data_IF_552131832387
#
_entry.id   IF_552131832387
#
_cell.length_a   1.000
_cell.length_b   1.000
_cell.length_c   1.000
_cell.angle_alpha   90.00
_cell.angle_beta   90.00
_cell.angle_gamma   90.00
#
_symmetry.space_group_name_H-M   'P 1'
#
loop_
_entity.id
_entity.type
_entity.pdbx_description
1 polymer ?
#
# COMPACT_ATOMS: atom_id res chain seq x y z
N UNK A 1 0.75 22.42 -13.06
CA UNK A 1 1.40 22.45 -14.37
C UNK A 1 -0.02 22.61 -14.99
N UNK A 2 -0.93 23.05 -14.65
CA UNK A 2 -2.58 22.96 -15.26
C UNK A 2 -3.39 23.89 -14.65
N UNK A 3 -2.84 25.06 -14.05
CA UNK A 3 -3.61 25.96 -13.33
C UNK A 3 -5.10 26.10 -14.15
N UNK A 4 -5.46 25.81 -15.38
CA UNK A 4 -6.64 25.96 -15.94
C UNK A 4 -7.73 24.56 -15.41
N UNK A 5 -6.53 23.58 -15.15
CA UNK A 5 -7.31 22.15 -14.72
C UNK A 5 -8.06 22.11 -13.22
N UNK A 6 -9.38 22.55 -12.80
CA UNK A 6 -9.43 21.95 -11.45
C UNK A 6 -9.20 20.51 -11.16
N UNK A 7 -8.60 20.05 -10.05
CA UNK A 7 -8.93 18.79 -9.58
C UNK A 7 -9.39 18.51 -7.90
N UNK A 8 -10.13 17.61 -8.35
CA UNK A 8 -10.76 17.62 -7.26
C UNK A 8 -10.26 16.16 -6.73
N UNK A 9 -9.93 15.77 -5.47
CA UNK A 9 -9.87 14.74 -5.06
C UNK A 9 -10.41 13.91 -3.98
N UNK A 10 -11.15 12.35 -4.07
CA UNK A 10 -12.23 11.62 -3.02
C UNK A 10 -11.18 10.20 -2.85
N UNK A 11 -11.40 10.43 -1.71
CA UNK A 11 -11.00 8.87 -1.08
C UNK A 11 -12.05 8.14 -1.31
N UNK A 12 -11.93 6.66 -1.58
CA UNK A 12 -12.84 5.88 -1.17
C UNK A 12 -12.16 3.77 -1.64
N UNK A 13 -13.41 3.38 -1.18
CA UNK A 13 -13.18 1.96 -1.59
C UNK A 13 -12.75 1.80 -2.78
N UNK A 14 -11.76 0.71 -3.30
CA UNK A 14 -11.68 0.34 -4.83
C UNK A 14 -13.56 -0.31 -5.46
N UNK A 15 -14.29 -0.77 -4.77
CA UNK A 15 -15.55 -1.37 -5.34
C UNK A 15 -16.10 -0.08 -5.49
N UNK A 16 -16.30 0.89 -4.42
CA UNK A 16 -16.71 2.53 -4.70
C UNK A 16 -16.32 3.15 -5.87
N UNK A 17 -15.28 3.29 -5.71
CA UNK A 17 -14.52 4.07 -6.69
C UNK A 17 -14.49 3.63 -8.45
N UNK A 18 -14.77 2.16 -8.57
CA UNK A 18 -15.60 1.76 -9.70
C UNK A 18 -16.96 2.11 -9.95
N UNK A 19 -17.72 2.14 -8.97
CA UNK A 19 -19.47 2.12 -9.01
C UNK A 19 -19.14 3.70 -9.85
N UNK A 20 -18.16 4.76 -9.02
CA UNK A 20 -18.70 6.04 -9.58
C UNK A 20 -17.71 6.23 -10.82
N UNK A 21 -16.80 5.37 -11.03
CA UNK A 21 -16.23 5.10 -12.73
C UNK A 21 -17.27 5.15 -13.27
N UNK A 22 -18.06 3.87 -13.54
CA UNK A 22 -19.15 3.60 -14.15
C UNK A 22 -20.17 4.40 -14.66
N UNK A 23 -20.66 5.09 -13.24
CA UNK A 23 -21.83 6.43 -13.64
C UNK A 23 -21.45 7.43 -13.86
N UNK A 24 -20.10 7.85 -13.96
CA UNK A 24 -19.58 8.79 -14.38
C UNK A 24 -19.68 9.84 -13.29
N UNK A 25 -19.68 9.14 -11.64
CA UNK A 25 -19.58 10.28 -10.35
C UNK A 25 -17.92 11.10 -10.84
N UNK A 26 -17.11 10.26 -10.87
CA UNK A 26 -15.75 10.81 -11.24
C UNK A 26 -14.82 10.59 -12.84
N UNK A 27 -14.29 11.24 -12.69
CA UNK A 27 -13.63 10.86 -14.25
C UNK A 27 -12.27 10.10 -14.52
N UNK A 28 -11.58 10.06 -13.54
CA UNK A 28 -10.99 8.80 -13.62
C UNK A 28 -10.67 8.30 -11.78
N UNK A 29 -9.91 7.28 -11.85
CA UNK A 29 -9.29 7.15 -10.79
C UNK A 29 -8.12 6.41 -10.36
N UNK A 30 -6.96 6.19 -9.45
CA UNK A 30 -5.87 5.45 -9.19
C UNK A 30 -6.34 4.31 -8.27
N UNK A 31 -5.82 3.16 -9.03
CA UNK A 31 -6.05 2.26 -8.33
C UNK A 31 -4.91 1.31 -8.21
N UNK A 32 -5.26 0.30 -7.40
CA UNK A 32 -4.16 -0.90 -7.19
C UNK A 32 -4.90 -2.05 -7.74
N UNK A 33 -4.01 -2.45 -8.74
CA UNK A 33 -4.33 -4.45 -9.25
C UNK A 33 -4.00 -5.35 -8.38
N UNK A 34 -5.07 -6.41 -8.17
CA UNK A 34 -5.95 -7.17 -9.21
C UNK A 34 -7.08 -5.99 -8.62
N UNK A 35 -8.21 -5.93 -9.67
CA UNK A 35 -9.38 -5.28 -9.46
C UNK A 35 -10.43 -6.14 -10.48
N UNK A 36 -11.65 -5.87 -10.39
CA UNK A 36 -11.93 -6.76 -11.65
C UNK A 36 -12.49 -5.83 -12.68
N UNK A 37 -12.23 -6.56 -13.99
CA UNK A 37 -12.58 -6.42 -14.96
C UNK A 37 -14.10 -5.48 -15.41
N UNK A 38 -13.64 -4.37 -15.47
CA UNK A 38 -15.27 -3.38 -15.50
C UNK A 38 -15.12 -2.83 -16.76
N UNK A 39 -14.26 -2.99 -18.46
CA UNK A 39 -14.01 -2.31 -19.55
C UNK A 39 -13.70 -1.00 -19.20
N UNK A 40 -12.82 -0.99 -18.45
CA UNK A 40 -12.26 0.35 -18.26
C UNK A 40 -11.62 0.51 -19.04
N UNK A 41 -10.35 2.02 -19.49
CA UNK A 41 -9.39 1.72 -20.07
C UNK A 41 -8.26 2.22 -18.71
N UNK A 42 -7.18 1.72 -18.95
CA UNK A 42 -5.66 1.46 -18.00
C UNK A 42 -4.80 2.06 -18.27
N UNK A 43 -4.13 2.80 -17.59
CA UNK A 43 -2.31 2.93 -17.52
C UNK A 43 -2.19 3.02 -16.42
N UNK A 44 -0.88 1.77 -16.67
CA UNK A 44 -0.17 1.93 -15.39
C UNK A 44 0.52 2.58 -15.27
N UNK A 45 0.73 3.26 -13.83
CA UNK A 45 1.72 4.20 -13.11
C UNK A 45 2.73 3.87 -13.12
N UNK A 46 2.76 2.86 -11.72
CA UNK A 46 4.37 2.12 -11.26
C UNK A 46 4.19 0.56 -10.73
N UNK A 47 4.96 0.48 -10.46
CA UNK A 47 5.22 -0.78 -9.37
C UNK A 47 5.21 -0.17 -7.89
N UNK A 48 4.84 -0.88 -6.98
CA UNK A 48 5.25 -0.34 -5.49
C UNK A 48 5.60 -1.49 -4.79
N UNK A 49 6.37 -1.98 -4.07
CA UNK A 49 6.87 -2.44 -3.14
C UNK A 49 6.44 -2.91 -1.99
N UNK A 50 6.19 -3.48 -1.33
CA UNK A 50 5.73 -3.85 0.04
C UNK A 50 6.87 -3.64 0.98
N UNK A 51 7.19 -3.34 2.13
CA UNK A 51 7.36 -2.79 3.53
C UNK A 51 7.16 -3.39 4.72
N UNK A 52 8.24 -4.03 5.65
CA UNK A 52 7.30 -4.85 6.69
C UNK A 52 7.70 -3.49 7.60
N UNK A 53 6.27 -3.10 8.94
CA UNK A 53 6.33 -2.00 9.58
C UNK A 53 6.64 -3.07 10.90
N UNK A 54 7.60 -2.93 11.95
CA UNK A 54 7.89 -3.57 13.07
C UNK A 54 8.49 -2.72 14.32
N UNK A 55 7.64 -2.97 15.21
CA UNK A 55 8.22 -2.03 16.59
C UNK A 55 9.48 -2.33 16.54
N UNK A 56 10.37 -0.71 16.40
CA UNK A 56 12.12 -0.45 16.64
C UNK A 56 12.41 -1.45 18.06
N UNK A 57 11.61 -2.11 18.92
CA UNK A 57 12.32 -3.19 20.14
C UNK A 57 11.86 -4.13 19.59
N UNK A 58 11.72 -4.36 18.33
CA UNK A 58 11.08 -6.00 17.70
C UNK A 58 12.36 -6.74 17.46
N UNK A 59 12.83 -8.18 17.89
CA UNK A 59 14.33 -8.31 17.21
C UNK A 59 13.74 -8.29 15.68
N UNK A 60 13.38 -8.50 15.26
CA UNK A 60 13.26 -8.24 13.27
C UNK A 60 14.45 -6.87 12.85
N UNK A 61 13.42 -5.86 14.10
CA UNK A 61 14.03 -4.62 13.80
C UNK A 61 15.94 -4.53 13.73
N UNK A 62 16.03 -4.99 14.04
CA UNK A 62 18.17 -5.27 13.95
C UNK A 62 18.12 -5.69 12.60
N UNK A 63 17.63 -6.41 11.84
CA UNK A 63 17.37 -6.73 10.82
C UNK A 63 17.83 -5.99 9.11
N UNK A 64 18.60 -6.21 8.09
CA UNK A 64 18.35 -4.95 7.06
C UNK A 64 17.13 -5.80 6.05
N UNK A 65 16.13 -6.80 6.66
CA UNK A 65 15.06 -6.96 5.15
C UNK A 65 14.93 -8.42 6.00
N UNK A 66 13.70 -8.64 5.87
CA UNK A 66 12.83 -9.67 6.36
C UNK A 66 12.06 -10.49 5.20
N UNK A 67 11.66 -11.71 5.50
CA UNK A 67 11.58 -12.89 4.46
C UNK A 67 9.55 -13.27 5.04
N UNK A 68 8.85 -13.04 4.09
CA UNK A 68 7.49 -13.81 4.04
C UNK A 68 7.46 -14.75 5.30
N UNK A 69 8.01 -15.51 4.98
CA UNK A 69 8.62 -16.56 6.08
C UNK A 69 8.70 -16.39 7.49
N UNK A 70 9.56 -14.84 7.76
CA UNK A 70 9.89 -15.01 9.01
C UNK A 70 8.52 -13.96 9.80
N UNK A 71 7.79 -13.41 9.15
CA UNK A 71 6.68 -12.57 9.30
C UNK A 71 5.36 -13.09 9.51
N UNK A 72 4.92 -14.72 9.05
CA UNK A 72 4.12 -15.31 9.87
C UNK A 72 4.17 -15.91 10.73
N UNK A 73 5.30 -15.87 11.99
CA UNK A 73 5.32 -15.87 12.80
C UNK A 73 4.52 -15.16 13.67
N UNK A 74 4.54 -13.79 13.47
CA UNK A 74 4.30 -12.71 14.02
C UNK A 74 2.66 -12.47 13.87
N UNK A 75 2.80 -11.63 15.24
CA UNK A 75 1.27 -10.75 15.36
C UNK A 75 0.68 -10.03 14.05
N UNK A 76 0.00 -10.79 12.91
CA UNK A 76 -0.11 -9.51 11.81
C UNK A 76 -1.31 -8.26 12.52
N UNK A 77 -1.28 -6.82 12.49
CA UNK A 77 -2.08 -6.16 12.11
C UNK A 77 -2.81 -5.88 10.38
N UNK A 78 -3.88 -6.14 10.83
CA UNK A 78 -4.34 -6.04 8.76
C UNK A 78 -5.35 -4.79 9.00
N UNK A 79 -5.71 -4.37 7.66
CA UNK A 79 -6.79 -3.41 7.67
C UNK A 79 -8.39 -3.98 7.77
N UNK A 80 -9.33 -3.39 8.08
CA UNK A 80 -10.53 -4.10 8.12
C UNK A 80 -10.98 -4.72 6.58
N UNK A 81 -11.78 -5.24 6.31
CA UNK A 81 -12.33 -5.94 5.10
C UNK A 81 -12.75 -5.02 4.26
N UNK A 82 -12.80 -4.62 2.73
CA UNK A 82 -12.82 -3.84 2.06
C UNK A 82 -11.67 -2.76 1.58
N UNK A 83 -10.71 -2.65 2.44
CA UNK A 83 -9.72 -2.60 1.93
C UNK A 83 -8.95 -3.34 1.13
N UNK A 84 -8.40 -2.99 -0.25
CA UNK A 84 -7.66 -3.40 -1.30
C UNK A 84 -6.24 -3.93 -0.93
N UNK A 85 -5.66 -3.03 0.05
CA UNK A 85 -4.37 -3.46 0.28
C UNK A 85 -4.60 -4.59 1.34
N UNK A 86 -5.46 -5.10 2.22
CA UNK A 86 -5.69 -5.64 2.98
C UNK A 86 -5.74 -7.41 2.21
N UNK A 87 -5.86 -7.19 0.81
CA UNK A 87 -5.72 -8.40 0.31
C UNK A 87 -4.50 -8.74 -0.28
N UNK A 88 -3.44 -7.64 -0.37
CA UNK A 88 -2.26 -7.92 -1.01
C UNK A 88 -1.72 -8.57 0.02
N UNK A 89 -1.95 -7.53 1.15
CA UNK A 89 -1.14 -8.32 2.69
C UNK A 89 -1.54 -9.62 2.68
N UNK A 90 -2.53 -10.02 2.62
CA UNK A 90 -2.92 -11.60 2.40
C UNK A 90 -2.12 -12.63 1.44
N UNK A 91 -2.03 -11.93 0.07
CA UNK A 91 -1.48 -12.62 -1.24
C UNK A 91 0.13 -13.12 -0.40
N UNK A 92 1.02 -12.52 0.22
CA UNK A 92 1.93 -11.95 0.53
C UNK A 92 2.35 -12.95 1.91
N UNK A 93 1.31 -13.12 2.52
CA UNK A 93 0.95 -14.32 3.95
C UNK A 93 0.00 -14.78 3.75
N UNK A 94 -0.24 -15.88 2.84
CA UNK A 94 -1.77 -16.34 2.99
C UNK A 94 -2.13 -17.30 4.07
N UNK A 95 -1.15 -17.42 5.05
CA UNK A 95 -1.42 -17.65 6.44
C UNK A 95 -2.37 -17.44 7.43
N UNK A 96 -1.86 -15.86 7.26
CA UNK A 96 -3.33 -14.79 8.06
C UNK A 96 -4.52 -14.79 7.64
N UNK A 97 -4.99 -15.26 6.66
CA UNK A 97 -6.43 -15.55 5.65
C UNK A 97 -6.80 -16.63 6.89
N UNK A 98 -6.21 -17.68 7.29
CA UNK A 98 -7.17 -18.84 7.87
C UNK A 98 -7.26 -18.87 9.17
N UNK A 99 -6.40 -17.49 9.88
CA UNK A 99 -6.97 -17.10 11.13
C UNK A 99 -7.99 -15.97 11.42
N UNK A 100 -8.00 -15.35 10.22
CA UNK A 100 -9.30 -14.18 10.40
C UNK A 100 -10.58 -15.03 9.75
N UNK A 101 -10.60 -16.02 9.97
CA UNK A 101 -12.24 -17.17 9.46
C UNK A 101 -12.61 -18.12 10.56
N UNK A 102 -11.60 -18.50 11.53
CA UNK A 102 -11.66 -19.30 12.48
C UNK A 102 -11.83 -18.69 14.13
N UNK A 103 -13.00 -18.82 14.29
CA UNK A 103 -13.71 -17.91 15.97
C UNK A 103 -12.78 -18.91 17.35
N UNK A 104 -12.37 -19.55 16.85
CA UNK A 104 -11.41 -20.49 18.21
C UNK A 104 -10.19 -20.26 18.33
N UNK A 105 -9.45 -19.63 19.11
CA UNK A 105 -8.03 -19.46 19.51
C UNK A 105 -7.59 -18.18 19.65
N UNK A 106 -6.28 -17.68 20.01
CA UNK A 106 -5.50 -16.27 20.47
C UNK A 106 -5.65 -15.92 19.23
N UNK A 107 -6.70 -14.67 18.60
CA UNK A 107 -6.64 -14.17 17.28
C UNK A 107 -4.77 -13.82 17.06
N UNK A 108 -4.45 -14.19 15.92
CA UNK A 108 -3.12 -13.40 15.93
C UNK A 108 -3.37 -12.83 14.75
N UNK A 109 -4.10 -12.09 14.69
CA UNK A 109 -4.24 -10.62 13.58
C UNK A 109 -5.49 -10.23 14.63
N UNK A 110 -5.16 -8.64 14.44
CA UNK A 110 -5.93 -7.48 14.71
C UNK A 110 -6.49 -6.65 13.27
N UNK A 111 -7.56 -5.65 13.54
CA UNK A 111 -7.89 -5.20 12.46
C UNK A 111 -7.85 -3.97 12.97
N UNK A 112 -7.60 -3.00 12.09
CA UNK A 112 -8.08 -1.48 12.35
C UNK A 112 -8.53 -0.67 11.05
N UNK A 113 -9.07 0.56 11.29
CA UNK A 113 -9.67 1.10 10.10
C UNK A 113 -8.97 2.08 9.08
N UNK A 114 -7.91 2.13 9.39
CA UNK A 114 -7.12 3.21 8.43
C UNK A 114 -5.20 2.99 8.47
N UNK A 115 -4.41 2.72 7.54
CA UNK A 115 -3.33 2.64 7.71
C UNK A 115 -2.42 3.00 9.04
N UNK A 116 -2.73 4.31 9.03
CA UNK A 116 -2.14 5.39 10.31
C UNK A 116 -2.87 4.68 11.87
N UNK A 117 -3.85 4.35 11.75
CA UNK A 117 -4.04 3.38 13.38
C UNK A 117 -3.39 2.35 13.44
N UNK A 118 -3.11 1.82 12.47
CA UNK A 118 -2.25 0.25 12.15
C UNK A 118 -0.84 0.82 12.90
N UNK A 119 -0.34 1.55 12.23
CA UNK A 119 1.14 2.01 12.42
C UNK A 119 1.53 2.63 13.88
N UNK A 120 0.30 3.50 14.17
CA UNK A 120 0.09 3.37 15.74
C UNK A 120 0.42 2.39 16.59
N UNK A 121 -0.77 0.85 16.68
CA UNK A 121 -0.69 0.00 16.66
C UNK A 121 0.82 -1.18 16.82
N UNK A 122 1.51 -0.46 15.57
CA UNK A 122 2.67 -1.40 15.53
C UNK A 122 4.21 -0.56 16.53
N UNK A 123 3.47 1.20 16.49
CA UNK A 123 4.66 1.62 17.57
C UNK A 123 4.13 1.29 18.84
N UNK A 124 3.20 0.97 19.06
CA UNK A 124 2.79 0.64 20.87
C UNK A 124 3.14 -0.86 20.65
N UNK A 125 3.98 -1.45 20.18
CA UNK A 125 4.34 -3.04 20.24
C UNK A 125 3.49 -3.60 19.77
N UNK A 126 2.02 -3.51 19.58
CA UNK A 126 0.92 -4.60 19.41
C UNK A 126 1.26 -6.02 18.20
N UNK A 127 1.57 -5.45 17.56
CA UNK A 127 2.42 -6.46 16.66
C UNK A 127 2.91 -5.98 15.13
N UNK A 128 3.09 -6.55 13.96
CA UNK A 128 3.57 -6.08 12.26
C UNK A 128 2.67 -6.26 11.80
N UNK A 129 2.98 -4.85 10.76
CA UNK A 129 2.30 -4.99 9.12
C UNK A 129 2.99 -5.40 8.07
N UNK A 130 2.18 -4.81 6.75
CA UNK A 130 2.88 -4.76 5.89
C UNK A 130 2.41 -2.91 5.45
N UNK A 131 3.00 -2.30 4.86
CA UNK A 131 2.63 -1.02 4.33
C UNK A 131 3.52 -0.70 2.88
N UNK A 132 2.87 0.12 2.12
CA UNK A 132 3.39 0.24 0.85
C UNK A 132 4.73 1.58 0.77
N UNK A 133 5.55 1.17 0.18
CA UNK A 133 6.45 1.81 0.22
C UNK A 133 6.15 3.51 0.45
N UNK A 134 5.57 3.73 -0.56
CA UNK A 134 5.03 5.47 -0.56
C UNK A 134 4.24 5.97 0.40
N UNK A 135 4.07 5.19 1.40
CA UNK A 135 3.39 5.29 3.49
C UNK A 135 4.53 5.46 3.76
N UNK A 136 5.90 4.97 3.97
CA UNK A 136 7.14 5.07 4.59
C UNK A 136 7.50 6.66 4.53
N UNK A 137 7.68 7.45 5.32
CA UNK A 137 8.58 8.58 5.61
C UNK A 137 9.90 7.87 4.93
N UNK A 138 10.16 9.64 4.22
CA UNK A 138 11.68 9.81 3.29
C UNK A 138 12.54 9.67 3.93
N UNK A 139 12.61 10.24 5.68
CA UNK A 139 13.59 9.82 6.67
C UNK A 139 13.94 8.58 7.51
N UNK A 140 12.47 7.88 7.37
CA UNK A 140 12.71 6.41 8.31
C UNK A 140 13.97 5.93 7.32
N UNK A 141 14.27 5.49 6.53
CA UNK A 141 14.73 5.11 5.06
C UNK A 141 16.55 5.47 5.12
N UNK A 142 16.76 6.53 6.18
CA UNK A 142 18.35 7.13 5.87
C UNK A 142 18.94 6.93 7.18
N UNK A 143 17.95 6.24 8.27
CA UNK A 143 18.51 6.34 9.76
C UNK A 143 19.60 4.71 10.14
N UNK A 144 20.78 5.39 10.06
CA UNK A 144 21.98 5.26 10.93
C UNK A 144 22.44 6.65 11.73
N UNK A 145 21.75 7.58 11.21
CA UNK A 145 22.83 8.94 11.38
C UNK A 145 21.76 9.98 11.58
N UNK A 146 20.56 9.83 11.94
CA UNK A 146 20.22 11.24 12.59
C UNK A 146 18.84 11.35 13.50
N UNK A 147 18.72 10.36 14.28
CA UNK A 147 17.52 10.22 15.43
C UNK A 147 16.75 11.89 15.56
N UNK A 148 15.82 11.88 14.66
CA UNK A 148 14.51 13.03 15.05
C UNK A 148 13.95 12.18 15.93
N UNK A 149 13.35 12.75 17.44
CA UNK A 149 12.43 12.28 18.15
C UNK A 149 10.97 12.46 17.16
N UNK A 150 10.70 11.69 16.32
CA UNK A 150 9.23 11.98 16.23
C UNK A 150 8.17 10.56 16.56
N UNK A 151 7.48 10.41 16.67
CA UNK A 151 6.33 9.19 17.11
C UNK A 151 6.62 7.93 16.00
N UNK A 152 7.27 8.10 14.97
CA UNK A 152 7.79 7.28 13.91
C UNK A 152 9.08 6.61 14.38
N UNK A 153 9.71 7.33 15.27
CA UNK A 153 11.00 6.42 15.90
C UNK A 153 10.50 5.20 16.32
N UNK A 154 8.93 4.67 16.80
CA UNK A 154 9.26 3.32 17.53
C UNK A 154 8.81 2.30 16.48
N UNK A 155 9.19 3.00 14.99
CA UNK A 155 8.65 1.96 14.06
C UNK A 155 9.87 1.84 13.08
N UNK A 156 10.19 0.54 12.77
CA UNK A 156 11.35 0.67 11.93
C UNK A 156 10.70 -0.25 10.46
N UNK A 157 11.12 0.30 10.04
CA UNK A 157 10.58 0.06 8.07
C UNK A 157 11.47 -1.04 7.65
N UNK A 158 11.24 -2.12 7.33
CA UNK A 158 12.25 -3.12 6.23
C UNK A 158 11.84 -4.08 5.64
N UNK A 159 12.59 -3.39 4.35
CA UNK A 159 12.77 -4.64 2.87
C UNK A 159 12.32 -5.96 2.70
N UNK A 160 11.14 -6.41 1.99
CA UNK A 160 10.55 -7.98 2.26
C UNK A 160 11.92 -8.63 1.24
N UNK A 161 12.76 -9.54 1.66
CA UNK A 161 13.64 -10.18 0.70
C UNK A 161 13.54 -11.43 0.88
N UNK A 162 12.86 -12.19 -0.14
CA UNK A 162 12.95 -13.81 -0.35
C UNK A 162 14.24 -14.24 -0.47
N UNK A 163 14.63 -15.27 0.34
CA UNK A 163 16.12 -16.13 0.06
C UNK A 163 16.26 -16.55 -1.10
N UNK A 164 15.25 -17.05 -2.03
CA UNK A 164 15.71 -17.98 -3.48
C UNK A 164 15.61 -16.32 -4.26
N UNK A 165 15.90 -15.41 -4.15
CA UNK A 165 16.22 -14.19 -5.45
C UNK A 165 14.61 -13.68 -5.80
N UNK A 166 13.34 -14.17 -5.45
CA UNK A 166 12.13 -13.81 -6.19
C UNK A 166 11.99 -12.51 -6.07
N UNK A 167 11.48 -11.25 -6.89
CA UNK A 167 11.31 -10.34 -6.84
C UNK A 167 10.30 -9.99 -5.28
N UNK A 168 10.67 -8.71 -4.97
CA UNK A 168 9.85 -8.18 -3.57
C UNK A 168 8.23 -8.01 -3.69
N UNK A 169 7.39 -8.67 -2.74
CA UNK A 169 6.07 -8.55 -2.93
C UNK A 169 5.61 -6.88 -2.98
N UNK A 170 4.73 -6.81 -4.90
CA UNK A 170 4.18 -5.28 -4.79
C UNK A 170 3.00 -5.24 -5.41
N UNK A 171 2.51 -4.37 -5.49
CA UNK A 171 1.23 -3.81 -6.16
C UNK A 171 1.58 -2.87 -7.22
N UNK A 172 0.80 -2.94 -8.30
CA UNK A 172 0.58 -2.35 -9.55
C UNK A 172 -0.43 -1.02 -9.31
N UNK A 173 0.01 -0.18 -9.51
CA UNK A 173 -0.87 0.92 -9.45
C UNK A 173 -0.92 1.56 -10.84
N UNK A 174 -2.34 1.88 -11.21
CA UNK A 174 -2.77 2.24 -12.10
C UNK A 174 -3.61 3.64 -12.20
N UNK A 175 -3.45 4.52 -13.13
CA UNK A 175 -4.66 5.27 -13.36
C UNK A 175 -6.22 4.73 -14.54
N UNK A 176 -7.29 4.87 -14.33
CA UNK A 176 -7.71 4.03 -14.34
C UNK A 176 -9.43 5.16 -14.57
N UNK A 177 -9.99 4.93 -16.04
CA UNK A 177 -11.23 6.07 -16.88
C UNK A 177 -12.48 5.11 -17.77
N UNK A 178 -12.93 5.81 -17.95
CA UNK A 178 -14.37 4.99 -18.61
C UNK A 178 -13.45 5.36 -20.10
N UNK A 179 -13.59 4.07 -20.75
CA UNK A 179 -13.14 4.11 -22.41
C UNK A 179 -14.03 4.98 -23.25
N UNK A 180 -15.36 5.86 -22.41
CA UNK A 180 -16.58 6.62 -23.22
C UNK A 180 -16.14 8.07 -22.66
N UNK A 181 -14.86 8.42 -21.76
CA UNK A 181 -14.57 9.64 -21.81
C UNK A 181 -13.95 10.50 -22.80
N UNK A 182 -14.13 11.30 -22.64
CA UNK A 182 -13.78 12.40 -24.60
C UNK A 182 -12.73 13.00 -24.00
N UNK A 183 -11.79 13.66 -22.13
CA UNK A 183 -11.41 14.72 -22.45
C UNK A 183 -10.04 13.54 -22.25
N UNK A 184 -9.23 13.16 -22.95
CA UNK A 184 -7.94 12.22 -23.04
C UNK A 184 -6.87 13.04 -22.87
N UNK A 185 -6.99 14.42 -22.90
CA UNK A 185 -5.96 15.21 -23.15
C UNK A 185 -5.61 15.18 -20.96
N UNK A 186 -6.98 15.80 -20.86
CA UNK A 186 -6.86 15.46 -19.08
C UNK A 186 -6.16 14.70 -18.33
N UNK A 187 -6.82 13.29 -18.61
CA UNK A 187 -6.37 12.12 -18.55
C UNK A 187 -4.36 11.95 -18.85
N UNK A 188 -3.93 12.78 -20.03
CA UNK A 188 -2.75 12.58 -20.64
C UNK A 188 -1.65 13.68 -19.19
N UNK A 189 -2.57 14.56 -18.93
CA UNK A 189 -2.07 15.42 -18.58
C UNK A 189 -1.72 15.23 -16.63
N UNK A 190 -2.69 14.13 -16.08
CA UNK A 190 -2.76 13.90 -14.71
C UNK A 190 -1.51 12.84 -14.52
N UNK A 191 -1.55 11.81 -15.53
CA UNK A 191 -0.64 10.96 -16.00
C UNK A 191 0.31 11.76 -16.42
N UNK A 192 1.37 12.28 -16.86
CA UNK A 192 2.39 12.60 -17.08
C UNK A 192 2.74 13.46 -15.78
N UNK A 193 1.58 14.42 -15.09
CA UNK A 193 1.99 15.06 -13.91
C UNK A 193 2.58 13.71 -12.75
N UNK A 194 2.39 12.89 -12.62
CA UNK A 194 2.34 12.10 -11.58
C UNK A 194 3.92 10.82 -11.61
N UNK A 195 3.95 11.04 -13.75
CA UNK A 195 4.98 10.78 -14.13
C UNK A 195 6.38 11.68 -13.85
N UNK A 196 6.48 12.66 -13.53
CA UNK A 196 7.25 14.09 -13.57
C UNK A 196 7.40 14.23 -11.62
N UNK A 197 6.35 13.59 -11.01
CA UNK A 197 6.68 13.08 -9.85
C UNK A 197 7.88 12.38 -8.95
N UNK A 198 8.47 12.91 -7.85
CA UNK A 198 9.85 12.08 -7.68
C UNK A 198 9.06 11.03 -6.73
N UNK A 199 8.49 9.91 -6.86
CA UNK A 199 8.15 8.58 -6.10
C UNK A 199 9.14 7.83 -5.43
N UNK A 200 9.89 8.10 -4.62
CA UNK A 200 11.18 7.04 -3.65
C UNK A 200 10.78 5.62 -3.88
N UNK A 201 11.47 4.62 -4.22
CA UNK A 201 11.25 3.36 -3.98
C UNK A 201 10.64 2.80 -4.70
N UNK A 202 9.87 3.07 -5.70
CA UNK A 202 9.07 2.76 -6.60
C UNK A 202 9.29 2.60 -8.16
N UNK A 203 9.02 1.32 -8.73
CA UNK A 203 9.27 1.20 -10.45
C UNK A 203 8.33 1.65 -11.13
N UNK A 204 8.46 3.15 -11.95
CA UNK A 204 7.69 3.93 -12.83
C UNK A 204 7.26 2.68 -14.17
N UNK A 205 6.56 2.44 -14.58
CA UNK A 205 5.86 1.64 -15.98
C UNK A 205 5.62 3.05 -17.13
N UNK A 206 6.51 2.79 -18.18
CA UNK A 206 5.99 3.84 -19.07
C UNK A 206 5.67 3.35 -19.91
#
# INVERSE_FOLDING_TARGET
RTPQMPLMLQENFTVKLLEMLRTGEIDCAILAEPFPDTGLAIAPLYDEPFMAAVPSTHPLASKKSVTAAELKNETMLLLGAGHCFRDHVLEVCPEFARFASNAEGIRKSFEGSSLETIKHMVAAGMGVTLVPRLSVPRDALHTAARRRKSDESYIRYLPIEEKDGSPPPMRRVVLAWRRSFTRYEAIAALRNAIYACELPGVTRLS
#
